data_IF_757561739631
#
_entry.id   IF_757561739631
#
_cell.length_a   1.000
_cell.length_b   1.000
_cell.length_c   1.000
_cell.angle_alpha   90.00
_cell.angle_beta   90.00
_cell.angle_gamma   90.00
#
_symmetry.space_group_name_H-M   'P 1'
#
loop_
_entity.id
_entity.type
_entity.pdbx_description
1 polymer ?
#
# COMPACT_ATOMS: atom_id res chain seq x y z
N UNK A 1 0.95 51.23 -19.89
CA UNK A 1 1.32 50.25 -18.61
C UNK A 1 1.17 50.01 -17.78
N UNK A 2 -0.25 50.58 -16.96
CA UNK A 2 -0.89 50.01 -15.74
C UNK A 2 -1.37 48.60 -16.37
N UNK A 3 -2.06 48.58 -16.99
CA UNK A 3 -2.86 47.58 -17.89
C UNK A 3 -2.00 46.05 -17.93
N UNK A 4 -0.57 46.27 -18.01
CA UNK A 4 0.41 45.33 -18.46
C UNK A 4 0.41 44.24 -17.13
N UNK A 5 0.72 45.06 -16.24
CA UNK A 5 0.43 44.27 -14.37
C UNK A 5 -0.76 43.87 -14.29
N UNK A 6 -1.71 44.14 -14.48
CA UNK A 6 -3.09 43.60 -13.95
C UNK A 6 -3.59 42.45 -14.71
N UNK A 7 -3.15 42.43 -16.27
CA UNK A 7 -2.70 41.00 -16.84
C UNK A 7 -2.10 39.87 -16.42
N UNK A 8 -1.01 40.33 -15.89
CA UNK A 8 0.15 39.62 -15.73
C UNK A 8 -0.49 38.80 -14.04
N UNK A 9 -1.06 39.55 -13.42
CA UNK A 9 -1.39 39.66 -12.22
C UNK A 9 -2.52 38.79 -12.27
N UNK A 10 -3.51 38.83 -13.33
CA UNK A 10 -4.74 37.50 -13.37
C UNK A 10 -3.98 36.48 -14.03
N UNK A 11 -2.99 36.26 -14.67
CA UNK A 11 -2.36 35.19 -15.48
C UNK A 11 -1.53 34.62 -14.32
N UNK A 12 -1.43 34.85 -13.45
CA UNK A 12 -0.18 34.45 -12.20
C UNK A 12 -1.41 34.10 -11.35
N UNK A 13 -2.34 34.55 -10.72
CA UNK A 13 -3.53 34.19 -10.03
C UNK A 13 -4.10 32.54 -10.39
N UNK A 14 -4.22 32.55 -12.09
CA UNK A 14 -4.63 31.22 -12.66
C UNK A 14 -3.66 30.29 -12.96
N UNK A 15 -2.75 30.46 -13.14
CA UNK A 15 -1.47 29.22 -12.80
C UNK A 15 -1.64 28.92 -11.16
N UNK A 16 -1.68 29.74 -10.07
CA UNK A 16 -1.74 28.80 -8.50
C UNK A 16 -3.27 28.24 -8.25
N UNK A 17 -4.26 28.60 -9.48
CA UNK A 17 -5.79 27.28 -8.64
C UNK A 17 -5.42 26.06 -9.46
N UNK A 18 -4.17 25.74 -10.72
CA UNK A 18 -4.49 24.43 -11.25
C UNK A 18 -3.89 23.56 -10.41
N UNK A 19 -2.94 23.82 -8.82
CA UNK A 19 -2.59 22.48 -8.27
C UNK A 19 -3.71 22.13 -7.51
N UNK A 20 -4.19 22.80 -6.64
CA UNK A 20 -5.32 22.55 -5.59
C UNK A 20 -6.08 21.14 -6.44
N UNK A 21 -6.91 21.30 -7.15
CA UNK A 21 -8.04 20.52 -8.14
C UNK A 21 -7.39 19.22 -8.40
N UNK A 22 -6.19 18.97 -9.16
CA UNK A 22 -5.45 17.70 -9.03
C UNK A 22 -5.41 16.59 -7.89
N UNK A 23 -5.23 17.47 -6.70
CA UNK A 23 -4.92 16.92 -5.62
C UNK A 23 -6.46 16.09 -4.86
N UNK A 24 -7.21 16.92 -4.92
CA UNK A 24 -8.57 16.76 -4.63
C UNK A 24 -9.64 15.37 -5.51
N UNK A 25 -9.39 15.58 -6.58
CA UNK A 25 -9.94 14.80 -7.71
C UNK A 25 -9.03 13.20 -7.23
N UNK A 26 -7.63 12.86 -7.08
CA UNK A 26 -6.86 11.79 -6.94
C UNK A 26 -7.51 11.28 -5.41
N UNK A 27 -7.67 11.89 -4.79
CA UNK A 27 -8.08 11.48 -3.21
C UNK A 27 -9.73 10.87 -3.51
N UNK A 28 -10.59 11.39 -4.46
CA UNK A 28 -11.98 10.79 -4.52
C UNK A 28 -11.89 9.84 -5.23
N UNK A 29 -10.61 9.93 -6.34
CA UNK A 29 -10.32 8.47 -6.96
C UNK A 29 -10.02 7.21 -6.12
N UNK A 30 -9.29 7.56 -5.48
CA UNK A 30 -8.33 6.52 -4.39
C UNK A 30 -9.74 6.25 -3.07
N UNK A 31 -10.41 7.03 -3.11
CA UNK A 31 -11.65 6.65 -2.00
C UNK A 31 -12.56 5.94 -2.84
N UNK A 32 -12.98 6.06 -3.77
CA UNK A 32 -13.68 5.60 -4.98
C UNK A 32 -13.00 3.53 -4.61
N UNK A 33 -11.89 4.28 -5.35
CA UNK A 33 -11.23 2.54 -5.75
C UNK A 33 -11.18 1.69 -4.08
N UNK A 34 -10.75 2.54 -3.16
CA UNK A 34 -10.70 1.53 -1.77
C UNK A 34 -12.12 1.26 -1.46
N UNK A 35 -13.21 1.84 -1.58
CA UNK A 35 -14.39 1.27 -1.12
C UNK A 35 -14.90 0.51 -1.83
N UNK A 36 -14.39 0.19 -3.05
CA UNK A 36 -14.59 -0.98 -4.48
C UNK A 36 -14.30 -2.32 -3.71
N UNK A 37 -12.43 -2.24 -3.71
CA UNK A 37 -12.21 -3.49 -3.06
C UNK A 37 -12.58 -4.16 -1.86
N UNK A 38 -12.93 -2.90 -0.49
CA UNK A 38 -13.20 -3.37 0.50
C UNK A 38 -14.70 -4.05 0.33
N UNK A 39 -15.66 -3.46 -0.33
CA UNK A 39 -17.41 -4.32 -1.22
C UNK A 39 -16.97 -5.50 -1.45
N UNK A 40 -15.80 -5.93 -2.00
CA UNK A 40 -15.35 -7.54 -2.65
C UNK A 40 -14.71 -8.40 -1.44
N UNK A 41 -14.19 -7.75 -0.38
CA UNK A 41 -13.52 -8.24 0.31
C UNK A 41 -14.63 -9.12 1.37
N UNK A 42 -14.39 -10.35 1.56
CA UNK A 42 -14.80 -11.23 2.67
C UNK A 42 -14.56 -10.56 4.52
N UNK A 43 -15.32 -10.72 5.57
CA UNK A 43 -14.77 -10.67 6.81
C UNK A 43 -13.29 -11.48 7.12
N UNK A 44 -12.89 -12.31 6.50
CA UNK A 44 -11.90 -12.93 6.46
C UNK A 44 -10.77 -12.14 6.25
N UNK A 45 -10.80 -11.74 4.75
CA UNK A 45 -9.66 -10.91 4.03
C UNK A 45 -9.61 -9.30 5.04
N UNK A 46 -10.82 -9.03 5.45
CA UNK A 46 -10.18 -7.82 5.79
C UNK A 46 -9.62 -8.32 7.22
N UNK A 47 -9.99 -8.79 7.90
CA UNK A 47 -9.22 -9.29 8.87
C UNK A 47 -7.70 -9.75 8.94
N UNK A 48 -7.56 -10.34 7.69
CA UNK A 48 -6.00 -10.78 6.63
C UNK A 48 -5.06 -9.51 7.14
N UNK A 49 -5.78 -8.10 6.27
CA UNK A 49 -5.08 -6.97 5.73
C UNK A 49 -4.48 -6.38 7.18
N UNK A 50 -5.30 -6.94 8.31
CA UNK A 50 -4.84 -5.31 9.54
C UNK A 50 -3.57 -6.92 10.44
N UNK A 51 -3.94 -8.03 9.92
CA UNK A 51 -2.37 -8.95 9.96
C UNK A 51 -0.62 -8.96 9.68
N UNK A 52 0.28 -8.36 10.46
CA UNK A 52 1.12 -8.08 10.30
C UNK A 52 2.01 -9.15 11.08
N UNK A 53 2.86 -10.07 10.79
CA UNK A 53 2.98 -11.07 11.51
C UNK A 53 5.09 -10.53 11.15
N UNK A 54 5.68 -11.05 12.33
CA UNK A 54 7.38 -11.04 12.35
C UNK A 54 7.76 -12.13 11.44
N UNK A 55 8.44 -12.69 10.07
CA UNK A 55 9.54 -13.06 9.90
C UNK A 55 10.67 -13.65 9.97
N UNK A 56 10.99 -14.66 10.48
CA UNK A 56 12.48 -14.72 10.19
C UNK A 56 12.55 -16.27 10.54
N UNK A 57 13.64 -17.01 10.15
CA UNK A 57 13.39 -18.67 10.44
C UNK A 57 15.18 -18.82 11.74
N UNK A 58 15.15 -17.79 12.04
CA UNK A 58 16.32 -17.61 12.91
C UNK A 58 15.83 -17.16 14.74
N UNK A 59 14.33 -16.42 14.51
CA UNK A 59 14.18 -15.87 16.05
C UNK A 59 12.72 -17.03 16.83
N UNK A 60 12.66 -17.26 17.91
CA UNK A 60 11.78 -18.18 18.71
C UNK A 60 10.53 -16.71 18.59
N UNK A 61 9.53 -17.42 17.93
CA UNK A 61 8.40 -16.61 18.14
C UNK A 61 8.02 -16.12 16.73
N UNK A 62 8.62 -16.38 15.50
CA UNK A 62 8.94 -15.46 14.39
C UNK A 62 7.94 -17.01 13.59
N UNK A 63 7.07 -16.03 12.79
CA UNK A 63 6.86 -17.44 11.42
C UNK A 63 7.42 -17.66 10.62
N UNK A 64 7.95 -18.80 9.92
CA UNK A 64 9.06 -19.07 8.90
C UNK A 64 8.49 -19.06 7.80
N UNK A 65 9.12 -19.16 6.92
CA UNK A 65 8.94 -18.49 5.24
C UNK A 65 7.76 -19.93 4.71
N UNK A 66 7.81 -20.79 5.21
CA UNK A 66 6.57 -21.83 4.62
C UNK A 66 5.39 -21.29 5.12
N UNK A 67 5.64 -21.20 6.40
CA UNK A 67 4.07 -20.77 6.75
C UNK A 67 3.91 -19.42 6.60
N UNK A 68 4.67 -18.22 6.68
CA UNK A 68 4.33 -16.86 6.22
C UNK A 68 3.76 -17.30 4.44
N UNK A 69 4.40 -18.00 3.68
CA UNK A 69 3.54 -18.22 2.54
C UNK A 69 2.42 -19.04 2.20
N UNK A 70 2.31 -19.62 3.42
CA UNK A 70 0.64 -20.28 3.64
C UNK A 70 -0.29 -19.21 3.51
N UNK A 71 -0.13 -18.08 4.93
CA UNK A 71 -0.90 -17.23 5.41
C UNK A 71 -0.87 -16.45 4.43
N UNK A 72 0.56 -16.06 3.52
CA UNK A 72 -0.33 -15.22 1.88
C UNK A 72 -1.47 -15.72 1.36
N UNK A 73 -1.10 -17.37 0.96
CA UNK A 73 -2.14 -18.21 0.00
C UNK A 73 -3.71 -17.77 0.59
N UNK A 74 -3.73 -18.14 1.43
CA UNK A 74 -4.97 -17.87 2.35
C UNK A 74 -5.31 -16.71 2.60
N UNK A 75 -4.61 -15.36 2.37
CA UNK A 75 -5.52 -13.70 2.56
C UNK A 75 -5.49 -13.97 4.08
N UNK A 76 -4.43 -14.56 5.43
CA UNK A 76 -3.96 -14.28 6.33
C UNK A 76 -3.68 -13.09 7.02
N UNK A 77 -3.17 -12.28 6.09
CA UNK A 77 -1.83 -11.33 6.39
C UNK A 77 -2.54 -10.43 5.20
N UNK A 78 -1.79 -9.06 5.76
CA UNK A 78 -2.05 -7.67 4.73
C UNK A 78 -0.09 -7.59 4.61
N UNK A 79 0.54 -8.22 5.13
CA UNK A 79 2.21 -8.09 5.50
C UNK A 79 2.97 -8.37 6.19
N UNK A 80 4.18 -7.70 6.28
CA UNK A 80 5.33 -8.61 7.10
C UNK A 80 6.00 -7.94 7.56
N UNK A 81 6.75 -8.62 8.81
CA UNK A 81 8.40 -7.72 9.36
C UNK A 81 9.33 -8.81 9.09
N UNK A 82 10.31 -7.86 9.08
CA UNK A 82 11.89 -8.60 9.22
C UNK A 82 12.27 -9.42 8.60
N UNK A 83 11.06 -9.97 7.49
CA UNK A 83 12.01 -10.92 6.52
C UNK A 83 12.97 -10.25 5.31
N UNK A 84 14.18 -11.50 5.36
CA UNK A 84 15.41 -10.77 4.89
C UNK A 84 15.58 -11.36 3.20
N UNK A 85 15.99 -10.83 2.58
CA UNK A 85 16.67 -10.96 1.40
C UNK A 85 15.32 -10.67 0.38
N UNK A 86 15.53 -10.15 -0.94
CA UNK A 86 14.72 -9.57 -1.59
C UNK A 86 14.46 -10.66 -2.63
N UNK A 87 14.64 -11.58 -2.71
CA UNK A 87 13.85 -13.10 -3.24
C UNK A 87 12.91 -13.69 -2.60
N UNK A 88 12.74 -13.50 -1.19
CA UNK A 88 11.92 -13.89 -0.42
C UNK A 88 10.41 -13.05 -0.47
N UNK A 89 11.23 -11.80 -0.43
CA UNK A 89 10.05 -10.73 -0.58
C UNK A 89 9.44 -10.59 -2.04
N UNK A 90 9.60 -10.65 -3.22
CA UNK A 90 9.92 -10.80 -4.64
C UNK A 90 8.76 -11.77 -4.32
N UNK A 91 9.00 -13.29 -3.95
CA UNK A 91 8.47 -14.34 -4.41
C UNK A 91 6.82 -14.25 -3.53
N UNK A 92 7.07 -13.43 -1.96
CA UNK A 92 5.73 -13.63 -1.74
C UNK A 92 5.17 -12.14 -1.63
N UNK A 93 5.25 -11.29 -2.52
CA UNK A 93 4.80 -10.45 -3.11
C UNK A 93 3.84 -10.81 -4.57
N UNK A 94 4.61 -11.73 -5.44
CA UNK A 94 4.11 -12.68 -6.52
C UNK A 94 2.99 -13.48 -6.11
N UNK A 95 3.04 -14.16 -4.90
CA UNK A 95 2.00 -14.97 -4.73
C UNK A 95 0.78 -14.32 -4.15
N UNK A 96 1.03 -13.04 -3.51
CA UNK A 96 -0.18 -12.21 -3.29
C UNK A 96 -1.15 -11.82 -4.24
N UNK A 97 0.00 -11.10 -5.08
CA UNK A 97 -0.79 -10.84 -6.57
C UNK A 97 -1.00 -11.48 -7.51
N UNK A 98 -0.97 -13.06 -8.05
CA UNK A 98 -0.65 -13.65 -9.22
C UNK A 98 -1.75 -14.57 -8.55
N UNK A 99 -1.72 -15.12 -7.02
CA UNK A 99 -2.46 -16.54 -6.96
C UNK A 99 -3.21 -16.12 -5.37
N UNK A 100 -3.63 -15.11 -5.54
CA UNK A 100 -5.44 -14.34 -4.30
C UNK A 100 -6.11 -13.59 -5.16
N UNK A 101 -7.41 -13.82 -4.39
CA UNK A 101 -8.68 -13.60 -5.24
C UNK A 101 -8.63 -12.27 -5.60
N UNK A 102 -7.83 -11.45 -4.89
CA UNK A 102 -8.08 -10.33 -4.99
C UNK A 102 -6.83 -9.48 -5.09
N UNK A 103 -5.46 -9.88 -5.65
CA UNK A 103 -4.36 -9.46 -6.41
C UNK A 103 -3.82 -8.45 -5.12
N UNK A 104 -3.88 -8.37 -3.63
CA UNK A 104 -3.45 -6.93 -2.61
C UNK A 104 -2.12 -7.49 -2.78
N UNK A 105 -1.11 -6.40 -2.79
CA UNK A 105 0.22 -6.33 -2.92
C UNK A 105 0.24 -6.45 -1.27
N UNK A 106 1.41 -6.77 -0.68
CA UNK A 106 1.72 -6.87 0.79
C UNK A 106 2.72 -6.06 1.31
N UNK A 107 2.32 -5.24 2.77
CA UNK A 107 3.10 -4.14 3.14
C UNK A 107 4.48 -5.23 3.76
N UNK A 108 5.57 -4.11 3.61
CA UNK A 108 6.58 -4.70 3.75
C UNK A 108 7.44 -4.05 4.80
N UNK A 109 7.79 -4.13 5.73
CA UNK A 109 8.39 -3.70 7.23
C UNK A 109 9.20 -4.21 7.40
N UNK A 110 10.52 -3.47 8.10
CA UNK A 110 11.64 -3.42 9.24
C UNK A 110 11.44 -3.30 10.31
N UNK A 111 11.70 -4.08 11.19
CA UNK A 111 11.85 -3.10 12.68
C UNK A 111 13.15 -2.69 12.89
N UNK A 112 13.50 -1.28 12.49
CA UNK A 112 15.12 -1.18 12.61
C UNK A 112 15.27 -0.56 14.41
N UNK A 113 15.83 -1.24 15.36
CA UNK A 113 15.92 -0.14 16.39
C UNK A 113 17.09 0.47 16.91
N UNK A 114 18.01 0.17 16.03
CA UNK A 114 19.53 0.53 15.94
C UNK A 114 19.82 0.86 14.67
N UNK A 115 19.96 2.43 13.99
CA UNK A 115 20.33 2.71 12.62
C UNK A 115 21.66 2.98 13.07
#
# INVERSE_FOLDING_TARGET
>A
MKYQYLLLGVLYGLLLSSCSLSAEEGDKEMDRYIANLMGKMTLHEKLGQLNLPSGGDLVTGNVNSAELTKMVRNQEIGGFFNVKGIRKIVDLQRIAIDSTRLGIPLLVGADVIHG
#
